data_IF_871593805381
#
_entry.id   IF_871593805381
#
_cell.length_a   1.000
_cell.length_b   1.000
_cell.length_c   1.000
_cell.angle_alpha   90.00
_cell.angle_beta   90.00
_cell.angle_gamma   90.00
#
_symmetry.space_group_name_H-M   'P 1'
#
loop_
_entity.id
_entity.type
_entity.pdbx_description
1 polymer ?
#
# COMPACT_ATOMS: atom_id res chain seq x y z
N UNK A 1 -17.64 -2.14 -25.21
CA UNK A 1 -16.49 -0.99 -24.50
C UNK A 1 -16.45 -1.36 -22.86
N UNK A 2 -15.68 -2.28 -22.23
CA UNK A 2 -15.06 -2.88 -20.88
C UNK A 2 -15.33 -1.07 -19.93
N UNK A 3 -16.56 -0.94 -18.95
CA UNK A 3 -16.31 0.12 -18.52
C UNK A 3 -15.40 0.07 -17.42
N UNK A 4 -14.86 1.39 -17.28
CA UNK A 4 -12.88 1.43 -16.92
C UNK A 4 -13.87 1.61 -15.23
N UNK A 5 -13.35 0.48 -14.47
CA UNK A 5 -12.92 0.72 -12.84
C UNK A 5 -12.16 1.51 -12.17
N UNK A 6 -12.71 2.49 -11.30
CA UNK A 6 -11.78 3.57 -10.83
C UNK A 6 -12.06 2.94 -9.11
N UNK A 7 -10.60 2.47 -8.29
CA UNK A 7 -10.68 2.89 -7.31
C UNK A 7 -9.05 3.96 -6.47
N UNK A 8 -10.11 4.65 -5.57
CA UNK A 8 -8.84 5.79 -5.18
C UNK A 8 -8.49 5.56 -3.83
N UNK A 9 -7.47 5.44 -3.40
CA UNK A 9 -8.13 5.37 -1.63
C UNK A 9 -6.60 6.68 -1.51
N UNK A 10 -7.19 7.78 -0.77
CA UNK A 10 -5.97 9.07 -0.55
C UNK A 10 -5.95 8.51 1.40
N UNK A 11 -4.93 8.57 1.90
CA UNK A 11 -4.35 8.42 3.19
C UNK A 11 -3.80 9.70 3.99
N UNK A 12 -4.46 10.62 4.52
CA UNK A 12 -3.44 12.00 4.19
C UNK A 12 -3.38 11.75 5.93
N UNK A 13 -1.95 11.84 6.42
CA UNK A 13 -1.02 11.31 7.59
C UNK A 13 -0.86 12.90 8.43
N UNK A 14 -1.69 13.34 9.64
CA UNK A 14 -1.20 14.30 10.25
C UNK A 14 -0.57 13.82 11.95
N UNK A 15 -0.18 14.90 12.36
CA UNK A 15 1.22 14.30 13.43
C UNK A 15 0.25 13.43 14.56
N UNK A 16 -0.87 13.12 14.85
CA UNK A 16 -1.51 12.57 15.55
C UNK A 16 -2.78 11.79 14.84
N UNK A 17 -2.75 11.89 14.02
CA UNK A 17 -4.49 10.87 13.36
C UNK A 17 -3.78 10.80 11.49
N UNK A 18 -4.56 10.05 11.16
CA UNK A 18 -4.80 9.83 10.26
C UNK A 18 -6.00 9.40 9.40
N UNK A 19 -6.32 10.20 8.47
CA UNK A 19 -7.68 10.68 7.62
C UNK A 19 -7.67 9.67 6.42
N UNK A 20 -8.58 9.31 5.95
CA UNK A 20 -8.57 8.28 4.90
C UNK A 20 -9.81 7.99 4.11
N UNK A 21 -9.55 8.72 2.97
CA UNK A 21 -10.95 9.00 2.28
C UNK A 21 -10.65 8.23 0.96
N UNK A 22 -11.92 7.36 0.60
CA UNK A 22 -12.30 6.41 -0.67
C UNK A 22 -13.79 6.72 -2.07
N UNK A 23 -12.51 7.18 -2.97
CA UNK A 23 -13.51 7.06 -4.48
C UNK A 23 -13.55 5.99 -5.11
N UNK A 24 -14.85 5.40 -5.50
CA UNK A 24 -14.72 4.11 -6.38
C UNK A 24 -15.89 4.71 -7.22
N UNK A 25 -16.00 4.18 -8.72
CA UNK A 25 -16.44 4.13 -9.93
C UNK A 25 -16.65 2.67 -10.89
N UNK A 26 -17.65 2.65 -10.79
CA UNK A 26 -17.73 0.93 -11.29
C UNK A 26 -16.79 -0.21 -10.46
N UNK A 27 -17.29 -0.05 -9.13
CA UNK A 27 -17.09 -1.27 -8.15
C UNK A 27 -17.71 -1.36 -7.44
N UNK A 28 -18.33 -2.58 -6.94
CA UNK A 28 -19.15 -3.49 -6.00
C UNK A 28 -18.25 -3.12 -4.36
N UNK A 29 -18.65 -2.90 -3.40
CA UNK A 29 -18.68 -3.05 -2.35
C UNK A 29 -17.25 -4.15 -1.78
N UNK A 30 -18.15 -5.01 -2.41
CA UNK A 30 -17.01 -6.75 -2.19
C UNK A 30 -15.87 -6.94 -3.18
N UNK A 31 -15.78 -5.98 -4.31
CA UNK A 31 -14.73 -5.59 -5.38
C UNK A 31 -13.39 -4.41 -4.77
N UNK A 32 -13.92 -4.06 -3.80
CA UNK A 32 -13.68 -2.58 -3.12
C UNK A 32 -12.88 -3.34 -2.19
N UNK A 33 -13.51 -4.26 -0.85
CA UNK A 33 -12.88 -4.65 -0.21
C UNK A 33 -11.87 -5.92 -0.62
N UNK A 34 -11.96 -6.49 -1.57
CA UNK A 34 -10.56 -7.34 -2.13
C UNK A 34 -9.61 -6.53 -3.06
N UNK A 35 -9.82 -5.44 -3.04
CA UNK A 35 -8.73 -4.17 -3.67
C UNK A 35 -7.90 -3.43 -2.43
N UNK A 36 -8.74 -3.53 -1.83
CA UNK A 36 -8.43 -3.00 -0.06
C UNK A 36 -7.18 -3.99 0.41
N UNK A 37 -7.56 -5.27 0.29
CA UNK A 37 -6.50 -6.19 0.98
C UNK A 37 -5.56 -6.36 0.21
N UNK A 38 -5.74 -6.49 -1.27
CA UNK A 38 -4.50 -6.69 -2.24
C UNK A 38 -3.25 -5.53 -2.35
N UNK A 39 -4.05 -4.44 -2.30
CA UNK A 39 -3.45 -3.04 -1.70
C UNK A 39 -2.56 -3.45 -0.81
N UNK A 40 -2.96 -3.53 0.23
CA UNK A 40 -2.57 -3.56 1.76
C UNK A 40 -1.28 -4.72 1.51
N UNK A 41 -1.35 -5.70 1.37
CA UNK A 41 -0.64 -6.78 0.99
C UNK A 41 0.69 -6.59 0.10
N UNK A 42 0.51 -5.84 -0.83
CA UNK A 42 1.79 -5.68 -1.77
C UNK A 42 2.27 -4.60 -0.93
N UNK A 43 1.99 -3.40 -0.31
CA UNK A 43 2.27 -1.64 0.08
C UNK A 43 3.60 -2.56 1.40
N UNK A 44 2.54 -3.89 1.79
CA UNK A 44 3.59 -3.67 3.16
C UNK A 44 4.59 -4.89 2.61
N UNK A 45 4.13 -5.72 1.91
CA UNK A 45 5.51 -6.61 1.17
C UNK A 45 6.47 -5.85 0.75
N UNK A 46 6.35 -5.02 -0.12
CA UNK A 46 7.37 -3.88 -0.81
C UNK A 46 8.24 -3.33 0.56
N UNK A 47 7.47 -2.67 1.39
CA UNK A 47 8.12 -2.36 2.63
C UNK A 47 9.27 -3.04 3.20
N UNK A 48 8.46 -4.42 3.64
CA UNK A 48 9.52 -5.65 3.92
C UNK A 48 10.74 -5.80 3.67
N UNK A 49 10.62 -5.92 2.23
CA UNK A 49 11.51 -6.06 1.57
C UNK A 49 12.36 -4.96 1.19
N UNK A 50 12.36 -3.98 1.05
CA UNK A 50 13.18 -2.63 0.67
C UNK A 50 13.55 -2.54 2.45
N UNK A 51 13.13 -2.69 3.09
CA UNK A 51 13.75 -3.28 4.71
C UNK A 51 14.78 -4.08 5.30
N UNK A 52 14.51 -5.36 4.54
CA UNK A 52 15.43 -6.53 4.42
C UNK A 52 16.67 -5.91 3.33
N UNK A 53 16.77 -5.29 2.77
CA UNK A 53 17.52 -4.67 1.32
C UNK A 53 18.96 -3.81 2.49
N UNK A 54 18.29 -2.61 2.83
CA UNK A 54 18.81 -1.90 4.10
C UNK A 54 20.02 -2.68 4.48
N UNK A 55 18.98 -3.60 5.81
CA UNK A 55 19.74 -3.93 6.43
C UNK A 55 20.82 -5.22 6.48
N UNK A 56 20.64 -5.78 5.01
CA UNK A 56 21.66 -6.48 4.41
C UNK A 56 22.91 -5.40 3.79
N UNK A 57 22.65 -4.42 3.43
CA UNK A 57 23.16 -3.39 3.21
C UNK A 57 24.13 -2.93 4.52
N UNK A 58 23.52 -2.38 5.48
CA UNK A 58 24.29 -2.68 6.91
C UNK A 58 25.32 -3.75 7.25
N UNK A 59 24.51 -4.82 6.90
CA UNK A 59 25.37 -5.89 7.12
C UNK A 59 27.01 -6.12 6.25
N UNK A 60 27.14 -5.62 5.69
CA UNK A 60 28.11 -5.83 4.61
C UNK A 60 29.50 -5.21 5.00
N UNK A 61 28.71 -3.56 5.32
CA UNK A 61 29.53 -2.27 5.46
C UNK A 61 29.97 -2.59 7.15
N UNK A 62 29.60 -3.44 8.12
CA UNK A 62 30.31 -3.52 9.62
C UNK A 62 30.70 -4.92 9.61
N UNK A 63 31.20 -5.82 8.48
CA UNK A 63 32.74 -6.75 8.45
C UNK A 63 33.69 -6.04 8.14
N UNK A 64 34.38 -5.17 8.61
CA UNK A 64 35.54 -4.90 8.01
C UNK A 64 36.26 -4.69 9.47
#
# INVERSE_FOLDING_TARGET
MTEQKIFLLRVDVMPNNIQTTMKTQNVSPQEALGFLEMAKDQILDNLKQGRKDIFQAFKKEGEQ
#
